data_IF_514841326807
#
_entry.id   IF_514841326807
#
_cell.length_a   1.000
_cell.length_b   1.000
_cell.length_c   1.000
_cell.angle_alpha   90.00
_cell.angle_beta   90.00
_cell.angle_gamma   90.00
#
_symmetry.space_group_name_H-M   'P 1'
#
loop_
_entity.id
_entity.type
_entity.pdbx_description
1 polymer ?
#
# COMPACT_ATOMS: atom_id res chain seq x y z
N UNK A 1 2.26 -17.80 16.35
CA UNK A 1 2.46 -16.75 14.87
C UNK A 1 1.17 -16.63 14.30
N UNK A 2 0.25 -16.34 13.54
CA UNK A 2 -1.08 -16.63 12.81
C UNK A 2 -0.26 -17.25 11.45
N UNK A 3 -1.00 -18.35 11.22
CA UNK A 3 -0.39 -18.69 10.32
C UNK A 3 -0.95 -17.91 8.75
N UNK A 4 -0.28 -18.08 7.98
CA UNK A 4 -0.32 -17.97 6.10
C UNK A 4 -1.68 -17.56 6.20
N UNK A 5 -2.31 -16.42 6.56
CA UNK A 5 -3.73 -16.28 6.14
C UNK A 5 -4.32 -15.40 4.42
N UNK A 6 -4.81 -16.36 4.16
CA UNK A 6 -5.30 -15.59 2.56
C UNK A 6 -6.57 -14.61 3.13
N UNK A 7 -5.97 -13.18 2.43
CA UNK A 7 -6.51 -11.85 2.65
C UNK A 7 -7.71 -11.65 1.71
N UNK A 8 -7.99 -11.70 0.18
CA UNK A 8 -8.62 -11.15 -0.70
C UNK A 8 -7.69 -12.02 -1.87
N UNK A 9 -8.84 -12.13 -3.24
CA UNK A 9 -8.54 -12.70 -4.25
C UNK A 9 -8.11 -11.54 -5.22
N UNK A 10 -6.95 -10.89 -5.77
CA UNK A 10 -6.80 -9.94 -6.80
C UNK A 10 -6.61 -10.36 -7.83
N UNK A 11 -7.49 -10.93 -8.84
CA UNK A 11 -7.10 -11.73 -10.12
C UNK A 11 -6.38 -10.95 -11.11
N UNK A 12 -5.98 -11.40 -12.14
CA UNK A 12 -5.22 -11.11 -13.27
C UNK A 12 -5.44 -11.80 -14.52
N UNK A 13 -5.46 -11.36 -15.49
CA UNK A 13 -5.90 -11.82 -17.09
C UNK A 13 -5.00 -12.23 -18.23
N UNK A 14 -3.67 -11.04 -18.04
CA UNK A 14 -2.99 -11.02 -18.92
C UNK A 14 -1.13 -11.01 -18.26
N UNK A 15 -0.29 -11.10 -18.96
CA UNK A 15 1.09 -10.78 -18.61
C UNK A 15 1.82 -9.60 -19.82
N UNK A 16 2.64 -9.04 -19.10
CA UNK A 16 3.04 -7.53 -20.32
C UNK A 16 4.57 -7.70 -19.40
N UNK A 17 5.19 -6.84 -20.53
CA UNK A 17 6.31 -6.35 -20.19
C UNK A 17 6.08 -4.37 -20.55
N UNK A 18 6.47 -3.85 -19.30
CA UNK A 18 6.68 -2.26 -19.29
C UNK A 18 7.60 -1.51 -20.38
N UNK A 19 6.82 -1.35 -21.27
CA UNK A 19 7.63 -0.41 -22.40
C UNK A 19 8.22 1.46 -21.83
N UNK A 20 7.23 2.08 -21.81
CA UNK A 20 7.33 3.30 -21.02
C UNK A 20 6.41 3.39 -20.29
N UNK A 21 6.45 4.50 -19.37
CA UNK A 21 5.41 5.00 -18.33
C UNK A 21 5.35 6.76 -18.75
N UNK A 22 4.64 7.48 -19.58
CA UNK A 22 4.52 8.47 -19.79
C UNK A 22 4.13 9.77 -18.72
N UNK A 23 3.27 8.80 -18.01
CA UNK A 23 2.86 9.79 -16.66
C UNK A 23 2.90 8.71 -15.49
N UNK A 24 2.24 9.28 -14.33
CA UNK A 24 2.13 8.38 -12.91
C UNK A 24 1.11 7.58 -13.30
N UNK A 25 0.27 7.93 -14.09
CA UNK A 25 -1.17 7.03 -14.64
C UNK A 25 -1.47 5.92 -15.48
N UNK A 26 -0.11 6.72 -16.27
CA UNK A 26 -0.09 5.62 -17.90
C UNK A 26 0.87 5.13 -18.48
N UNK A 27 0.82 3.84 -18.24
CA UNK A 27 1.88 2.87 -18.44
C UNK A 27 1.47 2.05 -20.18
N UNK A 28 2.43 2.39 -21.56
CA UNK A 28 2.09 1.49 -22.29
C UNK A 28 3.17 0.13 -22.65
N UNK A 29 3.06 -1.09 -22.87
CA UNK A 29 3.38 -2.48 -22.70
C UNK A 29 3.05 -3.35 -23.67
N UNK A 30 4.10 -4.06 -23.93
CA UNK A 30 3.39 -5.46 -24.74
C UNK A 30 3.25 -6.46 -24.03
N UNK A 31 1.81 -6.62 -24.55
CA UNK A 31 0.97 -7.93 -23.78
C UNK A 31 1.56 -8.97 -24.74
N UNK A 32 2.04 -10.19 -23.29
CA UNK A 32 2.87 -11.48 -23.83
C UNK A 32 1.96 -12.95 -23.84
N UNK A 33 1.23 -12.64 -23.04
CA UNK A 33 0.44 -13.98 -22.34
C UNK A 33 -0.93 -13.58 -22.20
N UNK A 34 -2.28 -14.19 -22.56
CA UNK A 34 -3.38 -14.11 -21.99
C UNK A 34 -4.33 -14.86 -21.58
N UNK A 35 -4.51 -15.01 -20.22
CA UNK A 35 -5.23 -16.71 -19.61
C UNK A 35 -4.05 -17.01 -19.55
N UNK A 36 -2.77 -17.56 -19.42
CA UNK A 36 -1.75 -18.21 -19.34
C UNK A 36 -1.27 -18.78 -20.80
N UNK A 37 -1.96 -18.21 -22.06
CA UNK A 37 -1.55 -18.64 -23.19
C UNK A 37 -0.38 -17.17 -23.64
N UNK A 38 0.22 -17.90 -25.21
CA UNK A 38 1.35 -17.18 -25.17
C UNK A 38 0.64 -16.12 -26.32
N UNK A 39 0.34 -15.19 -26.76
CA UNK A 39 -0.03 -14.58 -27.60
C UNK A 39 1.11 -13.69 -28.80
N UNK A 40 0.59 -13.05 -30.12
CA UNK A 40 1.43 -12.21 -30.18
C UNK A 40 1.35 -11.09 -29.42
N UNK A 41 2.49 -10.66 -29.72
CA UNK A 41 3.26 -9.40 -28.81
C UNK A 41 1.91 -7.87 -29.18
N UNK A 42 1.08 -7.80 -28.36
CA UNK A 42 0.32 -6.51 -28.74
C UNK A 42 0.89 -5.43 -27.95
N UNK A 43 1.16 -3.77 -28.25
CA UNK A 43 1.32 -2.86 -27.39
C UNK A 43 0.21 -2.16 -27.04
N UNK A 44 -0.10 -2.35 -25.82
CA UNK A 44 -1.78 -1.96 -25.04
C UNK A 44 -1.17 -0.19 -23.87
N UNK A 45 -2.16 0.28 -24.23
CA UNK A 45 -1.84 1.55 -23.09
C UNK A 45 -2.88 0.67 -21.56
N UNK A 46 -2.18 1.17 -20.74
CA UNK A 46 -2.54 0.55 -19.35
C UNK A 46 -2.35 1.86 -18.14
N UNK A 47 -3.72 1.51 -17.37
CA UNK A 47 -3.45 2.52 -16.29
C UNK A 47 -2.50 1.97 -14.62
N UNK A 48 -2.29 2.84 -14.37
CA UNK A 48 -1.62 2.55 -13.06
C UNK A 48 -2.41 3.18 -11.96
N UNK A 49 -3.13 2.25 -10.99
CA UNK A 49 -3.01 2.86 -9.63
C UNK A 49 -2.19 3.11 -8.68
N UNK A 50 -1.58 3.73 -8.92
CA UNK A 50 -0.30 4.29 -8.08
C UNK A 50 0.14 5.70 -8.05
N UNK A 51 0.11 6.46 -7.08
CA UNK A 51 0.54 7.78 -7.71
C UNK A 51 1.69 8.32 -7.35
N UNK A 52 2.49 6.81 -6.71
CA UNK A 52 3.68 6.90 -6.34
C UNK A 52 5.16 6.76 -7.70
N UNK A 53 6.53 6.83 -7.53
CA UNK A 53 6.76 6.69 -8.70
C UNK A 53 7.61 4.91 -8.98
N UNK A 54 7.36 4.16 -8.20
CA UNK A 54 7.57 3.11 -7.84
C UNK A 54 8.93 2.49 -9.54
N UNK A 55 10.33 3.40 -9.08
CA UNK A 55 11.55 3.24 -10.04
C UNK A 55 12.01 1.98 -10.00
N UNK A 56 12.23 1.35 -9.20
CA UNK A 56 12.44 -0.04 -8.77
C UNK A 56 11.37 -1.15 -9.25
N UNK A 57 10.21 -0.55 -9.73
CA UNK A 57 9.51 -2.08 -10.48
C UNK A 57 8.55 -1.66 -11.69
N UNK A 58 8.68 -0.06 -11.91
CA UNK A 58 7.78 0.69 -13.05
C UNK A 58 9.32 0.86 -14.60
N UNK A 59 10.11 0.14 -14.31
CA UNK A 59 10.81 0.42 -15.50
C UNK A 59 11.24 -0.39 -16.75
N UNK A 60 11.45 -0.03 -17.72
CA UNK A 60 11.27 -0.40 -19.01
C UNK A 60 11.88 -1.86 -19.13
N UNK A 61 11.00 -2.98 -19.43
CA UNK A 61 11.35 -4.56 -19.80
C UNK A 61 10.62 -5.12 -18.13
N UNK A 62 10.48 -4.43 -17.04
CA UNK A 62 9.65 -5.22 -16.07
C UNK A 62 8.13 -5.89 -16.29
N UNK A 63 8.46 -7.09 -15.80
CA UNK A 63 7.02 -7.98 -15.87
C UNK A 63 6.33 -7.19 -14.91
N UNK A 64 5.01 -7.04 -15.85
CA UNK A 64 3.59 -6.66 -14.90
C UNK A 64 2.49 -7.69 -15.20
N UNK A 65 1.56 -7.63 -13.98
CA UNK A 65 0.44 -8.56 -14.29
C UNK A 65 -0.97 -7.29 -14.14
N UNK A 66 -1.97 -8.09 -15.65
CA UNK A 66 -2.82 -6.68 -15.90
C UNK A 66 -4.31 -7.26 -15.67
N UNK A 67 -4.95 -6.71 -15.44
CA UNK A 67 -6.58 -7.02 -15.41
C UNK A 67 -7.09 -6.51 -16.76
N UNK A 68 -7.93 -6.56 -16.94
CA UNK A 68 -8.90 -6.39 -18.09
C UNK A 68 -9.66 -5.50 -17.70
N UNK A 69 -10.58 -4.24 -18.00
CA UNK A 69 -10.93 -3.41 -17.44
C UNK A 69 -12.55 -3.48 -17.80
N UNK A 70 -13.46 -3.62 -17.02
CA UNK A 70 -14.48 -3.62 -16.71
C UNK A 70 -15.80 -2.69 -17.94
N UNK A 71 -14.63 -1.37 -17.58
CA UNK A 71 -15.78 -0.28 -18.39
C UNK A 71 -15.05 0.05 -19.84
N UNK A 72 -15.63 -0.45 -20.57
CA UNK A 72 -15.04 0.10 -21.98
C UNK A 72 -14.77 1.32 -22.56
N UNK A 73 -15.62 2.01 -21.83
CA UNK A 73 -15.33 3.54 -22.28
C UNK A 73 -14.54 4.36 -21.64
N UNK A 74 -13.59 3.88 -21.51
CA UNK A 74 -12.14 4.34 -20.63
C UNK A 74 -10.83 4.28 -22.05
N UNK A 75 -10.22 5.47 -21.73
CA UNK A 75 -8.75 5.25 -22.35
C UNK A 75 -7.89 4.53 -22.32
N UNK A 76 -8.08 3.71 -21.64
CA UNK A 76 -6.89 2.90 -21.24
C UNK A 76 -8.05 1.34 -20.58
N UNK A 77 -7.45 -0.06 -21.71
CA UNK A 77 -8.00 -1.14 -22.00
C UNK A 77 -7.65 -2.13 -20.67
N UNK A 78 -6.55 -1.81 -19.89
CA UNK A 78 -6.00 -2.54 -18.90
C UNK A 78 -5.84 -1.82 -17.58
N UNK A 79 -5.98 -2.63 -16.18
CA UNK A 79 -4.93 -1.87 -14.96
C UNK A 79 -4.15 -2.86 -14.57
N UNK A 80 -2.87 -2.39 -14.55
CA UNK A 80 -1.74 -2.61 -13.87
C UNK A 80 -2.28 -3.39 -12.48
N UNK A 81 -1.47 -4.17 -12.01
CA UNK A 81 -2.03 -5.29 -10.65
C UNK A 81 -1.04 -4.82 -9.57
N UNK A 82 -0.11 -6.41 -10.46
CA UNK A 82 1.16 -6.33 -10.07
C UNK A 82 2.29 -6.05 -10.81
N UNK A 83 3.83 -5.65 -10.24
CA UNK A 83 4.58 -5.81 -10.91
C UNK A 83 5.88 -6.66 -10.06
N UNK A 84 6.91 -7.32 -11.07
CA UNK A 84 7.79 -8.26 -10.59
C UNK A 84 8.81 -7.64 -10.39
N UNK A 85 9.50 -8.22 -8.89
CA UNK A 85 10.20 -7.76 -8.03
C UNK A 85 11.49 -9.03 -8.03
N UNK A 86 12.60 -9.48 -7.37
CA UNK A 86 13.29 -10.20 -7.25
C UNK A 86 12.62 -11.56 -5.79
N UNK A 87 11.99 -10.99 -5.24
CA UNK A 87 11.36 -11.59 -4.02
C UNK A 87 9.66 -11.80 -4.48
N UNK A 88 9.52 -11.95 -5.79
CA UNK A 88 8.23 -12.34 -6.20
C UNK A 88 6.84 -11.34 -6.77
N UNK A 89 6.43 -11.27 -6.83
CA UNK A 89 5.11 -10.31 -7.52
C UNK A 89 4.48 -9.44 -6.34
N UNK A 90 4.96 -8.21 -7.00
CA UNK A 90 4.59 -6.98 -5.55
C UNK A 90 3.02 -6.58 -6.31
N UNK A 91 2.01 -6.32 -5.08
CA UNK A 91 0.98 -5.34 -5.51
C UNK A 91 1.36 -4.23 -5.75
N UNK A 92 0.64 -3.76 -7.08
CA UNK A 92 1.09 -1.96 -7.20
C UNK A 92 -0.15 -1.32 -7.61
N UNK A 93 -1.24 -2.15 -7.41
CA UNK A 93 -2.91 -1.15 -7.37
C UNK A 93 -3.39 -0.90 -6.44
N UNK A 94 -2.65 0.69 -5.45
CA UNK A 94 -3.62 1.06 -4.80
C UNK A 94 -4.84 0.62 -3.99
N UNK A 95 -5.40 0.61 -5.20
CA UNK A 95 -7.17 0.64 -5.21
C UNK A 95 -7.83 -0.85 -4.49
N UNK A 96 -6.81 -1.78 -4.19
CA UNK A 96 -7.29 -2.78 -3.04
C UNK A 96 -6.62 -2.83 -1.39
N UNK A 97 -5.70 -0.97 -1.60
CA UNK A 97 -5.06 -1.04 -0.30
C UNK A 97 -6.58 -1.07 1.53
N UNK A 98 -7.47 -0.07 0.31
CA UNK A 98 -8.61 0.03 1.44
C UNK A 98 -8.98 -1.35 1.94
N UNK A 99 -9.24 -2.62 0.85
CA UNK A 99 -10.10 -3.65 0.99
C UNK A 99 -9.24 -4.55 2.30
N UNK A 100 -7.98 -4.53 1.68
CA UNK A 100 -6.62 -5.72 2.59
C UNK A 100 -6.65 -5.05 4.28
N UNK A 101 -6.46 -3.56 4.20
CA UNK A 101 -6.79 -2.70 5.75
C UNK A 101 -8.21 -3.14 6.59
N UNK A 102 -9.52 -3.41 5.92
CA UNK A 102 -10.78 -3.38 6.49
C UNK A 102 -10.40 -5.41 6.75
N UNK A 103 -9.84 -5.98 5.86
CA UNK A 103 -9.59 -7.52 6.34
C UNK A 103 -8.55 -7.51 7.47
N UNK A 104 -7.88 -6.80 7.81
CA UNK A 104 -6.79 -6.57 8.87
C UNK A 104 -7.58 -6.03 10.28
N UNK A 105 -8.01 -4.71 10.17
CA UNK A 105 -9.01 -4.66 10.81
C UNK A 105 -10.14 -5.38 11.58
N UNK A 106 -10.66 -6.08 10.48
CA UNK A 106 -12.18 -7.48 10.86
C UNK A 106 -11.59 -8.18 11.78
N UNK A 107 -9.93 -8.84 11.14
CA UNK A 107 -9.62 -10.47 11.67
C UNK A 107 -8.28 -9.75 12.63
N UNK A 108 -8.98 -8.30 13.23
CA UNK A 108 -8.15 -8.25 14.96
C UNK A 108 -6.74 -8.69 14.75
N UNK A 109 -5.59 -8.38 13.37
CA UNK A 109 -4.53 -8.82 13.36
C UNK A 109 -3.59 -7.94 13.80
N UNK A 110 -4.08 -7.02 14.86
CA UNK A 110 -3.03 -6.32 15.92
C UNK A 110 -4.02 -5.50 16.57
N UNK A 111 -3.54 -5.61 17.87
CA UNK A 111 -4.41 -5.58 19.36
C UNK A 111 -5.12 -4.23 19.42
N UNK A 112 -4.67 -3.09 18.94
CA UNK A 112 -5.55 -1.73 18.13
C UNK A 112 -7.06 -2.51 17.88
N UNK A 113 -6.98 -3.22 17.17
CA UNK A 113 -8.20 -3.63 16.24
C UNK A 113 -9.47 -4.58 17.33
N UNK A 114 -8.84 -5.51 18.38
CA UNK A 114 -10.03 -6.03 19.26
C UNK A 114 -11.03 -5.31 20.28
N UNK A 115 -11.93 -6.01 19.69
CA UNK A 115 -12.87 -5.58 20.57
C UNK A 115 -13.85 -3.45 20.17
N UNK A 116 -13.10 -4.03 18.63
CA UNK A 116 -13.96 -2.57 18.21
C UNK A 116 -16.11 -2.63 18.27
N UNK A 117 -16.15 -1.66 18.42
CA UNK A 117 -17.89 -0.96 18.42
C UNK A 117 -18.18 -1.06 17.09
N UNK A 118 -17.78 -0.13 16.10
CA UNK A 118 -17.67 0.47 14.80
C UNK A 118 -16.44 0.37 13.80
N UNK A 119 -16.77 0.43 13.17
CA UNK A 119 -15.79 0.98 12.00
C UNK A 119 -16.30 1.75 10.69
N UNK A 120 -15.79 3.45 10.46
CA UNK A 120 -16.27 3.90 9.67
C UNK A 120 -15.01 4.37 8.65
N UNK A 121 -15.26 4.42 6.80
CA UNK A 121 -14.80 4.66 6.13
C UNK A 121 -14.42 6.11 5.82
N UNK A 122 -13.15 6.10 5.03
CA UNK A 122 -13.22 8.00 4.39
C UNK A 122 -13.65 8.87 5.69
N UNK A 123 -13.37 9.17 6.48
CA UNK A 123 -13.86 9.80 7.73
C UNK A 123 -13.35 11.41 7.87
N UNK A 124 -13.75 12.50 7.38
CA UNK A 124 -12.93 13.80 7.47
C UNK A 124 -12.57 14.40 8.97
N UNK A 125 -11.65 14.75 9.12
CA UNK A 125 -10.92 14.91 10.06
C UNK A 125 -9.83 16.21 9.74
N UNK A 126 -10.07 17.49 10.56
CA UNK A 126 -9.48 18.37 9.99
C UNK A 126 -9.60 19.06 8.70
N UNK A 127 -8.67 19.34 7.85
CA UNK A 127 -8.46 19.78 6.45
C UNK A 127 -8.06 18.19 5.57
N UNK A 128 -8.63 17.06 6.40
CA UNK A 128 -8.12 16.10 5.59
C UNK A 128 -9.52 15.13 5.83
N UNK A 129 -9.63 13.82 4.98
CA UNK A 129 -9.90 12.47 5.10
C UNK A 129 -9.07 11.55 5.41
N UNK A 130 -9.00 11.08 6.14
CA UNK A 130 -8.31 9.98 6.96
C UNK A 130 -8.96 8.60 6.75
N UNK A 131 -8.45 7.27 6.12
CA UNK A 131 -8.98 5.97 5.63
C UNK A 131 -9.92 5.29 6.59
N UNK A 132 -10.08 5.39 8.07
CA UNK A 132 -11.30 4.93 8.68
C UNK A 132 -11.19 5.73 10.46
N UNK A 133 -12.21 5.57 10.69
CA UNK A 133 -12.79 6.15 12.09
C UNK A 133 -12.67 4.32 12.83
N UNK A 134 -12.03 4.08 13.91
CA UNK A 134 -12.72 3.16 14.88
C UNK A 134 -13.37 3.72 15.98
N UNK A 135 -14.26 2.95 16.67
CA UNK A 135 -15.47 3.58 17.78
C UNK A 135 -14.49 2.06 18.90
N UNK A 136 -14.31 2.08 20.09
CA UNK A 136 -13.91 1.28 21.21
C UNK A 136 -14.32 2.27 22.37
N UNK A 137 -15.68 1.51 22.94
CA UNK A 137 -15.94 1.87 24.48
C UNK A 137 -15.90 3.70 23.68
N UNK A 138 -15.69 4.06 24.76
CA UNK A 138 -15.95 5.75 24.59
C UNK A 138 -14.67 6.59 23.74
N UNK A 139 -13.51 5.55 23.50
CA UNK A 139 -12.29 6.13 22.75
C UNK A 139 -12.27 5.73 21.29
N UNK A 140 -12.26 6.98 20.16
CA UNK A 140 -11.55 6.80 18.99
C UNK A 140 -10.77 6.80 19.08
N UNK A 141 -10.28 6.00 17.29
CA UNK A 141 -9.00 5.74 17.07
C UNK A 141 -8.99 5.71 15.32
N UNK A 142 -8.49 6.96 15.37
CA UNK A 142 -8.16 7.02 13.77
C UNK A 142 -6.98 6.95 12.87
N UNK A 143 -7.06 6.17 12.16
CA UNK A 143 -6.66 5.27 11.03
C UNK A 143 -6.14 5.87 9.53
N UNK A 144 -4.74 6.05 9.34
CA UNK A 144 -4.74 6.08 8.14
C UNK A 144 -3.38 5.04 7.28
N UNK A 145 -4.05 4.85 6.45
CA UNK A 145 -3.65 3.74 5.86
C UNK A 145 -2.17 4.46 4.62
N UNK A 146 -1.04 3.61 4.57
CA UNK A 146 -0.36 3.92 3.10
C UNK A 146 0.23 2.24 3.30
N UNK A 147 0.10 2.57 1.61
CA UNK A 147 1.59 1.36 0.93
C UNK A 147 2.80 1.32 0.67
N UNK A 148 2.68 0.37 1.30
CA UNK A 148 4.63 0.35 0.97
C UNK A 148 5.18 -0.84 0.19
N UNK A 149 6.08 -0.64 -0.93
CA UNK A 149 6.12 -0.97 -2.29
C UNK A 149 7.93 -1.20 -2.11
N UNK A 150 8.42 -0.07 -1.90
CA UNK A 150 9.57 0.18 -2.07
C UNK A 150 10.47 -0.40 -0.94
N UNK A 151 11.85 -1.15 -1.12
CA UNK A 151 13.03 -1.85 0.14
C UNK A 151 13.96 -1.63 -0.21
N UNK A 152 14.64 -1.28 0.42
CA UNK A 152 16.02 -1.01 0.84
C UNK A 152 16.72 -2.19 1.73
N UNK A 153 17.38 -2.80 0.55
CA UNK A 153 17.92 -4.60 1.37
C UNK A 153 16.70 -5.17 1.96
N UNK A 154 16.46 -4.98 3.17
CA UNK A 154 15.61 -5.71 4.28
C UNK A 154 14.82 -4.51 4.67
N UNK A 155 14.77 -3.16 4.43
CA UNK A 155 13.95 -2.35 5.26
C UNK A 155 13.07 -1.76 4.15
N UNK A 156 11.67 -1.78 4.35
CA UNK A 156 10.47 -1.24 3.87
C UNK A 156 10.88 0.16 4.05
N UNK A 157 10.75 1.09 3.26
CA UNK A 157 10.69 2.41 3.27
C UNK A 157 9.62 3.12 2.57
N UNK A 158 9.11 4.80 2.85
CA UNK A 158 8.35 5.28 2.65
C UNK A 158 8.55 6.71 2.69
N UNK A 159 8.24 7.35 1.95
CA UNK A 159 7.99 7.48 0.59
C UNK A 159 8.64 6.78 -0.27
N UNK A 160 8.38 6.55 -1.32
CA UNK A 160 8.95 6.35 -2.70
C UNK A 160 9.47 7.99 -3.51
N UNK A 161 8.43 8.71 -3.46
CA UNK A 161 8.70 10.02 -3.73
C UNK A 161 8.30 10.87 -2.98
N UNK A 162 9.07 12.35 -2.69
CA UNK A 162 8.42 13.31 -1.84
C UNK A 162 6.98 13.94 -1.81
N UNK A 163 5.95 13.42 -0.47
CA UNK A 163 4.80 13.58 -0.88
C UNK A 163 3.78 14.17 0.60
N UNK A 164 3.66 16.07 0.48
CA UNK A 164 2.72 16.79 1.02
C UNK A 164 1.79 16.21 1.59
N UNK A 165 1.14 15.22 1.05
CA UNK A 165 -0.60 14.64 1.69
C UNK A 165 0.25 13.74 2.53
N UNK A 166 0.98 13.05 2.01
CA UNK A 166 1.25 11.97 2.90
C UNK A 166 1.78 12.50 4.86
N UNK A 167 2.73 13.96 4.36
CA UNK A 167 3.04 14.45 5.88
C UNK A 167 1.69 15.01 6.03
N UNK A 168 1.08 15.75 5.66
CA UNK A 168 0.00 16.62 6.31
C UNK A 168 -1.16 15.22 6.68
N UNK A 169 -1.12 14.16 6.69
CA UNK A 169 -2.05 13.31 7.31
C UNK A 169 -1.46 12.59 8.34
N UNK A 170 -0.16 12.64 8.01
CA UNK A 170 0.86 12.29 9.75
C UNK A 170 0.28 13.50 10.71
N UNK A 171 0.45 14.40 10.24
CA UNK A 171 0.30 15.89 11.07
C UNK A 171 -1.20 15.97 11.84
N UNK A 172 -2.20 15.18 10.85
CA UNK A 172 -3.76 15.39 11.18
C UNK A 172 -4.02 14.19 12.18
N UNK A 173 -3.24 12.73 12.35
CA UNK A 173 -2.83 11.95 13.42
C UNK A 173 -2.31 12.19 14.70
N UNK A 174 -1.21 13.36 14.14
CA UNK A 174 -1.00 14.05 15.61
C UNK A 174 -1.80 14.68 16.51
N UNK A 175 -2.74 15.68 15.62
CA UNK A 175 -3.50 16.65 16.12
C UNK A 175 -4.71 15.58 16.75
N UNK A 176 -5.27 14.56 16.26
CA UNK A 176 -5.90 13.23 16.73
C UNK A 176 -5.68 13.30 18.18
N UNK A 177 -4.68 12.75 18.48
CA UNK A 177 -3.89 12.40 19.47
C UNK A 177 -3.58 13.35 20.44
N UNK A 178 -2.95 14.72 20.11
CA UNK A 178 -3.40 15.89 20.93
C UNK A 178 -4.43 16.06 21.17
N UNK A 179 -5.63 15.89 20.98
CA UNK A 179 -7.60 16.21 20.97
C UNK A 179 -7.80 15.06 21.67
N UNK A 180 -7.14 13.84 22.49
CA UNK A 180 -7.05 12.89 23.08
C UNK A 180 -7.78 11.65 22.75
N UNK A 181 -8.36 11.77 21.13
CA UNK A 181 -8.24 10.70 20.38
C UNK A 181 -7.05 9.23 20.50
N UNK A 182 -6.91 8.06 19.94
CA UNK A 182 -6.02 7.66 19.64
C UNK A 182 -5.53 7.68 17.93
N UNK A 183 -4.24 7.39 17.87
CA UNK A 183 -3.87 7.28 16.10
C UNK A 183 -3.35 6.12 15.67
N UNK A 184 -3.38 6.00 14.51
CA UNK A 184 -2.97 4.33 13.91
C UNK A 184 -2.35 4.79 12.70
N UNK A 185 -1.07 4.97 12.20
CA UNK A 185 -0.60 4.96 10.86
C UNK A 185 -0.25 3.35 10.65
N UNK A 186 -0.80 2.20 10.00
CA UNK A 186 -1.17 1.56 9.49
C UNK A 186 -0.35 1.27 8.10
N UNK A 187 0.68 0.70 7.58
CA UNK A 187 1.37 0.86 6.62
C UNK A 187 0.96 -1.28 6.07
N UNK A 188 0.80 -1.34 5.08
CA UNK A 188 0.66 -2.33 4.12
C UNK A 188 1.77 -2.58 3.25
N UNK A 189 2.78 -3.36 3.54
CA UNK A 189 4.18 -3.65 3.15
C UNK A 189 4.15 -4.91 2.13
N UNK A 190 4.22 -4.80 0.93
CA UNK A 190 3.82 -5.73 0.09
C UNK A 190 5.27 -6.47 -0.62
N UNK A 191 6.46 -5.90 0.53
CA UNK A 191 7.51 -7.37 0.25
C UNK A 191 7.76 -7.83 1.46
N UNK A 192 7.32 -9.06 0.89
CA UNK A 192 7.48 -10.45 2.22
C UNK A 192 8.88 -10.71 3.03
N UNK A 193 9.86 -10.35 2.02
CA UNK A 193 11.14 -10.06 2.95
C UNK A 193 11.71 -9.03 3.88
N UNK A 194 10.99 -8.31 3.92
CA UNK A 194 10.99 -6.51 4.77
C UNK A 194 11.15 -7.58 6.13
N UNK A 195 11.63 -6.86 6.94
CA UNK A 195 12.27 -7.08 8.28
C UNK A 195 12.00 -6.07 9.22
N UNK A 196 12.17 -4.57 9.16
CA UNK A 196 11.74 -3.68 9.59
C UNK A 196 11.09 -2.44 8.87
N UNK A 197 10.48 -1.57 9.27
CA UNK A 197 9.74 -0.11 8.16
C UNK A 197 10.67 0.73 8.91
N UNK A 198 10.87 1.68 8.24
CA UNK A 198 11.49 3.10 8.30
C UNK A 198 10.79 4.15 7.17
N UNK A 199 10.57 5.74 7.92
CA UNK A 199 10.73 6.88 6.88
C UNK A 199 11.78 6.65 6.02
N UNK A 200 11.28 6.97 4.45
CA UNK A 200 12.63 7.35 3.54
C UNK A 200 12.61 8.76 3.56
N UNK A 201 13.82 9.24 4.85
CA UNK A 201 14.64 10.21 4.93
C UNK A 201 15.26 10.69 3.52
N UNK A 202 15.64 10.11 3.19
CA UNK A 202 16.74 10.09 1.83
C UNK A 202 15.48 10.81 0.63
N UNK A 203 14.28 10.33 0.64
CA UNK A 203 13.41 11.01 -0.07
C UNK A 203 12.58 12.30 0.36
N UNK A 204 12.44 11.95 1.31
CA UNK A 204 11.25 13.01 1.98
C UNK A 204 11.93 13.37 3.54
N UNK A 205 12.93 13.87 4.27
CA UNK A 205 13.48 14.59 5.42
C UNK A 205 12.15 15.55 5.90
N UNK A 206 11.29 16.04 5.56
CA UNK A 206 10.31 16.84 5.99
C UNK A 206 9.42 15.61 6.69
N UNK A 207 9.05 14.54 5.56
CA UNK A 207 7.86 13.26 6.02
C UNK A 207 8.63 12.82 7.22
N UNK A 208 10.10 12.45 7.19
CA UNK A 208 10.24 11.58 8.03
C UNK A 208 10.72 12.54 9.81
N UNK A 209 10.91 14.17 9.63
CA UNK A 209 10.26 14.77 10.74
C UNK A 209 9.06 14.66 11.52
N UNK A 210 8.24 14.84 10.23
CA UNK A 210 7.02 14.27 11.03
C UNK A 210 6.54 13.26 11.28
N UNK A 211 6.93 12.33 10.88
CA UNK A 211 7.42 10.69 11.22
C UNK A 211 7.55 10.69 12.90
N UNK A 212 8.75 11.34 12.88
CA UNK A 212 9.70 10.88 13.96
C UNK A 212 8.19 12.14 15.22
N UNK A 213 7.84 13.13 14.85
CA UNK A 213 6.71 13.71 15.77
C UNK A 213 5.57 12.67 16.14
N UNK A 214 5.36 12.16 15.28
CA UNK A 214 3.94 11.36 15.10
C UNK A 214 4.58 10.50 16.22
N UNK A 215 5.43 9.23 16.33
CA UNK A 215 5.86 8.49 17.34
C UNK A 215 5.72 9.06 18.68
N UNK A 216 6.55 10.53 18.68
CA UNK A 216 7.12 11.02 20.34
C UNK A 216 5.34 11.50 20.78
N UNK A 217 4.77 11.63 19.50
CA UNK A 217 2.60 12.27 20.30
C UNK A 217 2.44 10.75 21.00
N UNK A 218 2.51 10.47 20.31
CA UNK A 218 1.79 8.61 20.67
C UNK A 218 0.97 7.82 19.61
N UNK A 219 1.38 8.43 18.04
CA UNK A 219 0.63 7.51 17.37
C UNK A 219 1.49 6.21 17.03
N UNK A 220 0.19 5.33 17.13
CA UNK A 220 0.97 4.27 16.69
C UNK A 220 1.31 3.64 15.07
N UNK A 221 2.55 3.15 15.45
CA UNK A 221 2.81 2.49 13.44
C UNK A 221 2.65 1.03 13.61
N UNK A 222 1.81 0.66 12.68
CA UNK A 222 2.06 -0.60 12.44
C UNK A 222 2.08 -1.50 10.86
N UNK A 223 3.19 -1.78 10.90
CA UNK A 223 3.41 -2.30 9.55
C UNK A 223 3.43 -3.68 9.09
N UNK A 224 2.25 -4.00 8.61
CA UNK A 224 1.63 -5.58 8.23
C UNK A 224 2.24 -6.01 7.01
N UNK A 225 2.98 -7.03 6.74
CA UNK A 225 4.07 -7.66 5.59
C UNK A 225 2.64 -8.87 5.13
N UNK A 226 2.40 -8.30 3.74
CA UNK A 226 1.79 -8.83 2.55
C UNK A 226 2.84 -9.48 1.66
N UNK A 227 2.25 -11.02 0.75
CA UNK A 227 2.72 -11.48 -0.40
C UNK A 227 1.71 -11.05 -1.57
N UNK A 228 1.67 -11.18 -3.06
CA UNK A 228 1.07 -11.14 -3.76
C UNK A 228 1.59 -12.96 -5.01
N UNK A 229 0.74 -13.80 -4.26
CA UNK A 229 0.83 -15.38 -4.79
C UNK A 229 -0.19 -15.89 -5.82
N UNK A 230 0.15 -16.10 -6.67
CA UNK A 230 -0.85 -16.25 -8.10
C UNK A 230 -1.30 -15.36 -7.99
N UNK A 231 -3.39 -15.21 -7.14
CA UNK A 231 -3.57 -14.03 -7.41
C UNK A 231 -4.44 -13.95 -6.14
N UNK A 232 -3.82 -14.19 -5.02
CA UNK A 232 -3.90 -14.18 -4.10
C UNK A 232 -3.02 -13.04 -3.11
N UNK A 233 -3.84 -12.08 -2.08
CA UNK A 233 -2.70 -11.74 -0.99
C UNK A 233 -2.56 -12.07 0.28
N UNK A 234 -1.62 -12.47 0.45
CA UNK A 234 -1.49 -13.75 1.67
C UNK A 234 -0.43 -12.54 2.99
N UNK A 235 -1.36 -13.12 4.04
CA UNK A 235 -1.06 -12.33 5.13
C UNK A 235 0.47 -12.38 5.68
N UNK A 236 1.37 -12.18 6.07
CA UNK A 236 2.71 -12.96 6.73
C UNK A 236 3.11 -12.29 7.61
N UNK A 237 2.28 -11.61 8.44
CA UNK A 237 2.51 -11.27 10.05
C UNK A 237 2.85 -9.69 9.48
N UNK A 238 3.45 -9.42 11.48
CA UNK A 238 4.04 -7.79 11.35
C UNK A 238 5.27 -8.00 11.74
N UNK A 239 5.57 -6.78 11.26
CA UNK A 239 7.51 -6.23 11.05
C UNK A 239 7.49 -4.75 12.24
N UNK A 240 8.61 -4.60 12.99
CA UNK A 240 8.85 -3.59 13.88
C UNK A 240 8.88 -2.38 13.27
N UNK A 241 9.37 -1.36 13.88
CA UNK A 241 9.92 -0.11 13.06
C UNK A 241 11.83 -0.66 13.04
N UNK A 242 12.40 -0.09 12.50
CA UNK A 242 13.66 -0.49 12.85
C UNK A 242 14.47 0.25 13.34
N UNK A 243 15.33 -0.10 14.42
CA UNK A 243 15.70 0.20 15.12
C UNK A 243 16.18 1.91 15.82
N UNK A 244 16.62 2.27 14.27
CA UNK A 244 16.64 3.91 14.39
C UNK A 244 15.55 4.56 15.04
N UNK A 245 14.58 4.36 14.33
CA UNK A 245 12.58 4.86 15.04
C UNK A 245 12.04 4.12 15.98
N UNK A 246 12.47 2.94 16.74
CA UNK A 246 12.02 2.50 18.25
C UNK A 246 11.91 3.40 19.09
#
# INVERSE_FOLDING_TARGET
MPEKEMVIDVPWDAEAKLLSRPNRFLGVVDITSISGSSTDIQEEKVHIHDPGRLEDLLYAGNALLLKKAANTNRKTGWDVIAAKAEDGWVLINSAFHRKIAEWAIRNEVYPFFEGLDSVAAEQKFGESRLDFLLGKSDTKIWVEVKGCTLIDDRKAIFPDAPTLRGKRHIEELIKAVKGGDEALLLVLVFRPNAQCFAPNKAIDPDLAAVFRDAIAAGVKVCPLVFSYEGREIIYRGRIPLCDEWK
#
